data_IF_741069927954
#
_entry.id   IF_741069927954
#
_cell.length_a   1.000
_cell.length_b   1.000
_cell.length_c   1.000
_cell.angle_alpha   90.00
_cell.angle_beta   90.00
_cell.angle_gamma   90.00
#
_symmetry.space_group_name_H-M   'P 1'
#
loop_
_entity.id
_entity.type
_entity.pdbx_description
1 polymer ?
#
# COMPACT_ATOMS: atom_id res chain seq x y z
N UNK A 1 -13.32 8.87 9.14
CA UNK A 1 -12.33 9.72 8.35
C UNK A 1 -10.80 10.12 8.60
N UNK A 2 -9.66 9.68 8.17
CA UNK A 2 -8.59 9.86 9.18
C UNK A 2 -8.02 11.08 8.39
N UNK A 3 -7.36 12.22 9.15
CA UNK A 3 -7.07 13.46 8.98
C UNK A 3 -5.60 13.43 8.58
N UNK A 4 -5.02 14.58 7.93
CA UNK A 4 -3.47 15.01 7.82
C UNK A 4 -3.09 16.38 7.30
N UNK A 5 -2.06 16.46 8.37
CA UNK A 5 -1.99 18.03 8.09
C UNK A 5 -0.73 18.42 6.90
N UNK A 6 -1.05 19.81 6.73
CA UNK A 6 0.00 19.88 5.19
C UNK A 6 0.54 21.61 6.05
N UNK A 7 1.25 22.16 5.15
CA UNK A 7 2.14 23.35 5.09
C UNK A 7 1.14 24.79 5.65
N UNK A 8 -0.21 24.28 4.81
CA UNK A 8 -1.28 25.29 5.38
C UNK A 8 -2.36 25.12 6.10
N UNK A 9 -2.07 24.35 6.87
CA UNK A 9 -2.95 24.02 7.92
C UNK A 9 -1.67 23.57 9.22
N UNK A 10 -1.38 23.60 9.24
CA UNK A 10 -0.06 22.87 10.29
C UNK A 10 0.96 24.42 10.97
N UNK A 11 1.37 24.65 12.05
CA UNK A 11 1.81 25.68 12.66
C UNK A 11 3.16 25.20 12.75
N UNK A 12 4.00 23.76 12.38
CA UNK A 12 5.30 23.72 12.09
C UNK A 12 5.69 23.41 10.97
N UNK A 13 5.11 24.09 9.68
CA UNK A 13 5.19 24.16 8.30
C UNK A 13 4.64 22.71 8.04
N UNK A 14 4.09 21.97 8.41
CA UNK A 14 3.59 20.73 7.75
C UNK A 14 4.58 19.92 8.32
N UNK A 15 5.37 19.53 9.16
CA UNK A 15 6.49 18.99 9.64
C UNK A 15 6.21 18.24 10.92
N UNK A 16 4.79 18.34 11.58
CA UNK A 16 4.11 17.62 12.60
C UNK A 16 4.17 16.41 12.27
N UNK A 17 3.69 15.28 13.23
CA UNK A 17 3.59 13.90 12.93
C UNK A 17 2.64 13.28 12.39
N UNK A 18 1.72 14.13 12.33
CA UNK A 18 0.64 14.36 11.10
C UNK A 18 0.77 14.71 9.73
N UNK A 19 1.82 15.31 9.51
CA UNK A 19 2.20 14.97 8.08
C UNK A 19 2.06 13.80 7.56
N UNK A 20 2.29 14.13 6.30
CA UNK A 20 2.83 13.09 5.14
C UNK A 20 4.58 13.08 5.04
N UNK A 21 4.69 12.01 4.99
CA UNK A 21 6.25 12.09 4.51
C UNK A 21 6.79 10.56 3.66
N UNK A 22 7.55 10.31 2.76
CA UNK A 22 7.39 9.35 2.44
C UNK A 22 9.37 8.63 3.22
N UNK A 23 8.79 6.86 4.06
CA UNK A 23 9.24 6.43 4.77
C UNK A 23 10.46 6.09 4.44
N UNK A 24 12.43 6.82 4.77
CA UNK A 24 13.35 6.45 4.40
C UNK A 24 13.88 5.21 4.55
N UNK A 25 12.94 4.58 5.78
CA UNK A 25 13.19 2.87 6.14
C UNK A 25 12.96 1.63 5.32
N UNK A 26 12.49 2.22 4.20
CA UNK A 26 12.32 1.32 2.65
C UNK A 26 12.78 1.39 1.48
N UNK A 27 13.15 0.25 0.93
CA UNK A 27 13.65 -0.23 -0.44
C UNK A 27 13.00 -1.14 -1.28
N UNK A 28 13.78 -0.69 -2.59
CA UNK A 28 13.16 -2.01 -3.53
C UNK A 28 14.36 -3.13 -3.46
N UNK A 29 13.86 -4.20 -3.06
CA UNK A 29 14.26 -5.40 -2.85
C UNK A 29 13.62 -6.99 -2.98
N UNK A 30 14.35 -8.01 -3.15
CA UNK A 30 13.43 -9.57 -3.35
C UNK A 30 13.11 -9.79 -2.12
N UNK A 31 11.98 -10.33 -1.82
CA UNK A 31 11.51 -11.14 -1.12
C UNK A 31 11.98 -12.50 -0.68
N UNK A 32 12.39 -12.44 0.33
CA UNK A 32 13.24 -13.65 1.30
C UNK A 32 12.05 -15.11 0.87
N UNK A 33 10.96 -14.81 0.92
CA UNK A 33 9.62 -16.17 0.89
C UNK A 33 10.06 -15.96 -0.42
N UNK A 34 9.19 -14.85 -1.50
CA UNK A 34 9.00 -15.81 -2.59
C UNK A 34 9.94 -15.76 -3.68
N UNK A 35 11.12 -14.71 -3.47
CA UNK A 35 11.88 -14.27 -4.39
C UNK A 35 11.46 -13.11 -5.29
N UNK A 36 10.41 -12.78 -5.23
CA UNK A 36 9.43 -11.48 -6.22
C UNK A 36 10.19 -10.28 -5.96
N UNK A 37 10.46 -9.10 -6.78
CA UNK A 37 11.04 -8.11 -6.52
C UNK A 37 9.59 -7.63 -5.59
N UNK A 38 10.22 -6.45 -4.20
CA UNK A 38 8.73 -5.52 -3.86
C UNK A 38 9.91 -4.62 -2.58
N UNK A 39 8.12 -4.21 -1.88
CA UNK A 39 9.14 -3.14 -1.19
C UNK A 39 9.70 -3.80 0.08
N UNK A 40 10.88 -3.70 1.00
CA UNK A 40 11.35 -4.05 1.91
C UNK A 40 12.17 -3.27 3.01
N UNK A 41 11.88 -3.65 4.21
CA UNK A 41 12.14 -2.93 5.61
C UNK A 41 13.70 -2.74 5.61
N UNK A 42 13.98 -1.87 5.62
CA UNK A 42 15.80 -1.31 5.45
C UNK A 42 16.28 -1.25 6.92
N UNK A 43 15.25 -1.38 8.17
CA UNK A 43 15.46 -1.52 9.49
C UNK A 43 13.88 -1.70 10.31
N UNK A 44 14.14 -1.92 11.62
CA UNK A 44 12.59 -2.40 12.13
C UNK A 44 11.87 -1.17 11.53
N UNK A 45 10.23 -1.41 11.68
CA UNK A 45 9.16 -0.97 11.50
C UNK A 45 8.05 -1.02 12.56
N UNK A 46 7.19 0.22 13.48
CA UNK A 46 6.93 0.00 14.04
C UNK A 46 5.23 -0.31 13.48
N UNK A 47 4.41 -0.70 14.45
CA UNK A 47 2.77 -0.75 13.95
C UNK A 47 2.37 0.59 14.34
N UNK A 48 1.81 0.76 12.91
CA UNK A 48 0.83 2.00 12.47
C UNK A 48 1.62 3.37 12.54
N UNK A 49 2.78 2.59 11.36
CA UNK A 49 4.16 3.76 10.85
C UNK A 49 3.31 3.75 9.98
N UNK A 50 3.16 5.02 9.08
CA UNK A 50 2.93 5.92 7.74
C UNK A 50 3.97 5.26 6.75
N UNK A 51 4.01 4.52 5.81
CA UNK A 51 5.25 4.05 4.88
C UNK A 51 5.39 5.03 4.07
N UNK A 52 4.52 5.41 3.45
CA UNK A 52 4.47 6.24 1.96
C UNK A 52 2.92 6.24 1.15
N UNK A 53 2.43 7.49 0.80
CA UNK A 53 1.29 7.54 -0.04
C UNK A 53 1.36 6.71 -1.54
N UNK A 54 0.06 5.78 -1.19
CA UNK A 54 -0.12 5.11 -2.84
C UNK A 54 -0.14 6.05 -3.48
N UNK A 55 0.37 6.41 -4.97
CA UNK A 55 -0.04 7.49 -5.60
C UNK A 55 0.20 6.38 -7.41
N UNK A 56 -1.17 6.95 -7.82
CA UNK A 56 -0.92 6.49 -9.22
C UNK A 56 -1.98 7.85 -10.35
N UNK A 57 -2.68 7.38 -11.26
CA UNK A 57 -3.32 7.80 -12.08
C UNK A 57 -4.84 7.64 -11.42
N UNK A 58 -5.83 8.65 -11.12
CA UNK A 58 -7.12 8.65 -10.73
C UNK A 58 -8.25 7.98 -11.73
N UNK A 59 -8.88 7.05 -11.95
CA UNK A 59 -9.84 6.58 -12.86
C UNK A 59 -11.17 6.45 -12.49
N UNK A 60 -12.14 6.94 -13.18
CA UNK A 60 -13.29 6.73 -12.51
C UNK A 60 -13.84 4.69 -12.56
N UNK A 61 -14.60 4.06 -11.66
CA UNK A 61 -14.96 2.66 -12.17
C UNK A 61 -16.21 3.03 -13.24
N UNK A 62 -16.07 2.82 -14.54
CA UNK A 62 -17.01 2.69 -15.48
C UNK A 62 -17.61 1.59 -15.44
N UNK A 63 -18.59 1.47 -14.89
CA UNK A 63 -20.19 0.92 -15.12
C UNK A 63 -21.21 1.22 -14.86
N UNK A 64 -21.82 2.38 -14.61
CA UNK A 64 -22.82 3.45 -14.65
C UNK A 64 -22.63 4.25 -13.64
N UNK A 65 -23.28 5.55 -13.50
CA UNK A 65 -22.93 6.57 -12.83
C UNK A 65 -23.39 6.26 -11.58
N UNK A 66 -22.86 5.98 -10.41
CA UNK A 66 -23.23 5.52 -9.43
C UNK A 66 -22.99 6.43 -8.37
N UNK A 67 -24.00 7.14 -7.33
CA UNK A 67 -23.92 7.90 -6.23
C UNK A 67 -24.12 7.00 -5.07
N UNK A 68 -22.43 7.05 -3.95
CA UNK A 68 -21.31 7.83 -4.21
C UNK A 68 -20.63 7.40 -5.69
N UNK A 69 -19.59 8.32 -6.22
CA UNK A 69 -18.64 8.37 -7.33
C UNK A 69 -17.41 7.38 -6.93
N UNK A 70 -17.39 6.34 -7.40
CA UNK A 70 -16.53 5.23 -7.56
C UNK A 70 -15.10 5.39 -8.41
N UNK A 71 -14.09 5.87 -7.76
CA UNK A 71 -12.82 5.88 -8.20
C UNK A 71 -11.51 5.25 -7.64
N UNK A 72 -10.69 4.73 -8.54
CA UNK A 72 -9.52 3.68 -8.29
C UNK A 72 -8.32 4.51 -8.61
N UNK A 73 -7.49 4.34 -7.85
CA UNK A 73 -5.90 4.79 -8.19
C UNK A 73 -5.06 3.41 -9.19
N UNK A 74 -5.14 4.04 -10.32
CA UNK A 74 -4.05 2.82 -11.57
C UNK A 74 -2.73 3.39 -11.38
N UNK A 75 -1.74 2.67 -10.51
CA UNK A 75 -0.13 2.85 -10.45
C UNK A 75 0.76 2.10 -11.54
N UNK A 76 -0.17 1.66 -12.39
CA UNK A 76 0.23 0.87 -13.26
C UNK A 76 1.62 1.94 -14.47
N UNK A 77 1.18 3.14 -14.52
CA UNK A 77 2.23 3.92 -15.61
C UNK A 77 2.81 4.40 -14.46
N UNK A 78 2.58 4.91 -13.46
CA UNK A 78 2.89 5.97 -12.45
C UNK A 78 2.79 6.13 -11.16
N UNK A 79 3.75 6.21 -10.22
CA UNK A 79 3.22 5.91 -9.01
C UNK A 79 4.25 6.44 -8.24
N UNK A 80 4.42 6.06 -6.63
CA UNK A 80 5.43 6.39 -5.89
C UNK A 80 6.37 5.00 -5.51
N UNK A 81 7.00 4.81 -4.36
CA UNK A 81 7.42 3.60 -3.75
C UNK A 81 6.76 2.38 -3.48
N UNK A 82 5.58 2.71 -2.99
CA UNK A 82 4.49 1.83 -2.58
C UNK A 82 3.81 0.98 -3.78
N UNK A 83 3.76 1.43 -5.19
CA UNK A 83 3.37 0.82 -6.35
C UNK A 83 3.76 -0.56 -6.08
N UNK A 84 5.15 -0.51 -5.94
CA UNK A 84 5.58 -2.09 -5.61
C UNK A 84 5.78 -2.72 -4.02
N UNK A 85 4.93 -2.46 -3.73
CA UNK A 85 4.05 -3.37 -2.22
C UNK A 85 3.19 -4.45 -3.48
N UNK A 86 3.70 -5.92 -3.04
CA UNK A 86 3.21 -7.15 -3.12
C UNK A 86 2.12 -7.43 -2.07
N UNK A 87 0.92 -8.25 -3.04
CA UNK A 87 0.05 -8.95 -2.17
C UNK A 87 0.26 -9.99 -1.46
N UNK A 88 -0.28 -10.03 0.16
CA UNK A 88 -0.22 -11.10 0.93
C UNK A 88 -1.50 -11.35 1.27
N UNK A 89 -1.88 -12.44 1.69
CA UNK A 89 -2.90 -13.08 2.38
C UNK A 89 -3.18 -13.12 3.77
N UNK A 90 -1.91 -12.87 4.21
CA UNK A 90 -1.30 -12.25 5.56
C UNK A 90 -0.57 -11.30 5.79
N UNK A 91 -1.21 -10.17 5.24
CA UNK A 91 -0.37 -8.40 5.12
C UNK A 91 -0.05 -8.13 6.22
N UNK A 92 1.10 -7.06 6.07
CA UNK A 92 1.72 -6.69 7.54
C UNK A 92 1.71 -4.92 7.10
N UNK A 93 1.06 -4.86 6.09
CA UNK A 93 0.31 -3.17 6.21
C UNK A 93 -0.86 -3.04 5.12
N UNK A 94 -1.69 -2.06 5.35
CA UNK A 94 -3.34 -1.80 4.50
C UNK A 94 -2.98 -0.73 3.59
N UNK A 95 -3.83 -0.18 2.88
CA UNK A 95 -4.20 0.99 2.52
C UNK A 95 -5.26 1.76 3.72
N UNK A 96 -5.24 2.62 3.78
CA UNK A 96 -6.16 3.91 4.61
C UNK A 96 -5.92 5.27 3.99
N UNK A 97 -7.23 5.38 3.45
CA UNK A 97 -7.55 7.04 2.83
C UNK A 97 -7.81 7.78 4.19
N UNK A 98 -6.68 8.89 3.98
CA UNK A 98 -6.79 9.70 4.59
C UNK A 98 -6.84 11.48 3.78
N UNK A 99 -7.25 12.23 4.22
CA UNK A 99 -8.06 13.72 3.84
C UNK A 99 -7.26 14.73 4.63
N UNK A 100 -7.47 15.93 4.04
CA UNK A 100 -7.19 17.40 4.10
C UNK A 100 -7.59 18.42 3.48
N UNK A 101 -8.92 18.72 3.92
CA UNK A 101 -9.85 19.12 3.62
C UNK A 101 -10.37 18.62 2.24
N UNK A 102 -10.49 18.95 1.20
CA UNK A 102 -10.91 18.23 0.04
C UNK A 102 -10.23 17.92 -0.26
N UNK A 103 -8.83 17.28 -0.36
CA UNK A 103 -8.04 15.97 -0.99
C UNK A 103 -7.72 15.46 -0.29
N UNK A 104 -8.51 13.94 -0.66
CA UNK A 104 -8.22 13.04 -0.13
C UNK A 104 -6.90 12.06 -1.00
N UNK A 105 -6.93 11.36 -0.39
CA UNK A 105 -5.45 10.46 -0.75
C UNK A 105 -5.32 9.16 -0.14
N UNK A 106 -4.79 8.17 -0.65
CA UNK A 106 -4.38 7.10 0.00
C UNK A 106 -2.90 6.93 0.40
N UNK A 107 -2.70 6.31 1.84
CA UNK A 107 -1.36 6.34 2.38
C UNK A 107 -1.25 4.42 2.42
N UNK A 108 -0.36 3.81 2.59
CA UNK A 108 -0.16 2.34 3.14
C UNK A 108 0.94 2.98 4.59
N UNK A 109 0.30 2.03 5.57
CA UNK A 109 -0.09 1.82 6.82
C UNK A 109 0.74 0.45 7.44
N UNK A 110 1.41 0.13 8.53
CA UNK A 110 1.64 -1.12 8.86
C UNK A 110 0.78 -1.09 10.18
N UNK A 111 0.21 -2.47 10.14
CA UNK A 111 -0.89 -3.19 11.19
C UNK A 111 0.35 -3.67 12.14
N UNK A 112 1.27 -4.44 11.57
CA UNK A 112 1.99 -5.27 12.82
C UNK A 112 3.73 -4.42 13.17
N UNK A 113 4.71 -5.35 13.42
CA UNK A 113 5.72 -4.55 13.60
C UNK A 113 6.53 -5.10 12.81
N UNK A 114 7.64 -4.66 12.01
CA UNK A 114 8.32 -4.85 10.86
C UNK A 114 9.89 -4.95 11.13
N UNK A 115 10.60 -6.19 11.08
CA UNK A 115 11.83 -6.15 11.32
C UNK A 115 12.76 -6.39 9.93
N UNK A 116 13.88 -5.38 9.91
CA UNK A 116 14.45 -5.59 9.09
C UNK A 116 14.75 -6.61 7.99
N UNK A 117 14.60 -6.33 6.58
CA UNK A 117 14.99 -7.44 5.53
C UNK A 117 13.14 -8.06 5.87
N UNK A 118 12.26 -7.66 6.29
CA UNK A 118 10.97 -8.41 5.64
C UNK A 118 10.16 -7.61 4.47
N UNK A 119 9.99 -8.32 3.98
CA UNK A 119 9.26 -7.73 2.60
C UNK A 119 7.59 -6.78 3.03
N UNK A 120 7.09 -5.72 2.50
CA UNK A 120 6.09 -4.51 2.69
C UNK A 120 4.87 -5.72 1.97
N UNK A 121 3.80 -6.00 2.67
CA UNK A 121 2.98 -6.51 1.73
C UNK A 121 1.34 -6.35 2.33
N UNK A 122 0.60 -5.92 1.63
CA UNK A 122 -0.35 -5.87 1.54
C UNK A 122 -1.83 -6.32 1.16
N UNK A 123 -2.75 -6.23 1.12
CA UNK A 123 -4.18 -6.95 0.81
C UNK A 123 -4.80 -6.05 -0.61
N UNK A 124 -4.70 -6.87 -1.61
CA UNK A 124 -5.72 -5.96 -2.79
C UNK A 124 -6.90 -6.63 -3.06
N UNK A 125 -7.80 -7.31 -1.89
CA UNK A 125 -8.74 -7.32 -2.51
C UNK A 125 -9.34 -9.11 -2.31
N UNK A 126 -10.18 -9.55 -3.01
CA UNK A 126 -10.53 -11.06 -3.16
C UNK A 126 -10.89 -11.57 -4.58
N UNK A 127 -10.38 -10.54 -5.37
CA UNK A 127 -10.25 -10.51 -7.14
C UNK A 127 -9.13 -9.72 -7.78
N UNK A 128 -8.13 -10.66 -7.28
CA UNK A 128 -6.75 -10.04 -8.03
C UNK A 128 -6.69 -10.11 -9.40
N UNK A 129 -5.66 -9.65 -10.39
CA UNK A 129 -6.23 -9.72 -11.87
C UNK A 129 -4.78 -10.95 -11.92
N UNK A 130 -4.50 -11.52 -10.76
CA UNK A 130 -3.06 -12.31 -10.94
C UNK A 130 -3.10 -13.34 -9.77
N UNK A 131 -2.70 -14.39 -9.93
CA UNK A 131 -2.29 -15.84 -8.75
C UNK A 131 -1.75 -14.85 -7.98
N UNK A 132 -2.31 -15.27 -6.82
CA UNK A 132 -1.38 -14.94 -5.36
C UNK A 132 0.05 -16.06 -5.00
N UNK A 133 0.55 -15.67 -5.37
CA UNK A 133 1.93 -16.40 -4.93
C UNK A 133 2.41 -15.85 -3.35
N UNK A 134 1.69 -15.92 -3.08
CA UNK A 134 2.65 -15.15 -1.32
C UNK A 134 3.15 -16.62 -0.32
N UNK A 135 2.71 -17.89 -0.96
CA UNK A 135 3.17 -19.17 -0.28
C UNK A 135 3.15 -18.73 1.35
N UNK A 136 1.84 -18.62 1.60
CA UNK A 136 1.23 -18.83 3.09
C UNK A 136 0.22 -20.39 3.11
N UNK A 137 0.49 -20.67 4.23
CA UNK A 137 -0.62 -21.84 4.35
C UNK A 137 -2.03 -21.50 4.09
N UNK A 138 -2.53 -20.23 4.43
CA UNK A 138 -3.60 -19.67 4.46
C UNK A 138 -3.93 -18.79 3.06
N UNK A 139 -3.10 -18.84 2.20
CA UNK A 139 -3.33 -17.81 0.74
C UNK A 139 -4.26 -18.51 0.10
N UNK A 140 -5.45 -17.59 -0.50
CA UNK A 140 -6.22 -17.78 -0.87
C UNK A 140 -5.97 -18.89 -2.23
N UNK A 141 -5.58 -18.57 -2.79
CA UNK A 141 -4.50 -19.46 -4.12
C UNK A 141 -3.94 -20.21 -3.76
N UNK A 142 -3.77 -21.01 -2.48
CA UNK A 142 -3.02 -22.35 -2.12
C UNK A 142 -2.59 -23.69 -3.57
N UNK A 143 -3.58 -23.91 -3.82
CA UNK A 143 -3.54 -24.64 -4.34
C UNK A 143 -3.49 -24.48 -5.87
N UNK A 144 -3.59 -23.61 -6.42
CA UNK A 144 -3.08 -22.57 -7.71
C UNK A 144 -1.86 -21.69 -8.01
N UNK A 145 -0.99 -21.56 -7.11
CA UNK A 145 -0.09 -21.05 -7.09
C UNK A 145 1.35 -20.96 -8.25
N UNK A 146 1.07 -22.35 -8.42
CA UNK A 146 2.09 -22.99 -10.00
C UNK A 146 1.41 -22.37 -11.08
N UNK A 147 0.12 -22.24 -11.30
CA UNK A 147 -0.64 -21.87 -12.50
C UNK A 147 -0.08 -20.10 -12.90
N UNK A 148 -0.11 -20.26 -14.64
CA UNK A 148 -0.08 -18.46 -15.19
C UNK A 148 -0.48 -17.36 -14.66
N UNK A 149 -1.00 -16.49 -14.43
CA UNK A 149 -1.72 -15.07 -14.32
C UNK A 149 -2.68 -15.42 -15.21
N UNK A 150 -4.05 -15.04 -15.13
CA UNK A 150 -5.16 -14.80 -16.41
C UNK A 150 -4.89 -14.64 -17.45
#
# INVERSE_FOLDING_TARGET
MHLYCNVNCCPYDGLCGNGLAESPKLFLGKSVRTKALGVVAAENIDAGEVLGQYLGEIEHCTERPSWPVKVVINAKKMGGLMRFANHSCEPVAKFVEVANGRRTTVVVATTKRIRRGQEITVDYGDDPWFVCRCRLDKCCHRDIQSQEDP
#
